data_IF_631302531458
#
_entry.id   IF_631302531458
#
_cell.length_a   1.000
_cell.length_b   1.000
_cell.length_c   1.000
_cell.angle_alpha   90.00
_cell.angle_beta   90.00
_cell.angle_gamma   90.00
#
_symmetry.space_group_name_H-M   'P 1'
#
loop_
_entity.id
_entity.type
_entity.pdbx_description
1 polymer ?
#
# COMPACT_ATOMS: atom_id res chain seq x y z
N UNK A 1 47.41 -8.20 -33.00
CA UNK A 1 47.08 -7.94 -31.81
C UNK A 1 46.22 -8.49 -30.89
N UNK A 2 47.30 -9.28 -29.70
CA UNK A 2 46.39 -9.88 -28.73
C UNK A 2 45.73 -9.08 -27.43
N UNK A 3 44.70 -9.25 -27.06
CA UNK A 3 43.87 -8.22 -26.13
C UNK A 3 44.13 -9.21 -25.01
N UNK A 4 45.19 -8.43 -23.97
CA UNK A 4 45.63 -9.50 -22.55
C UNK A 4 44.34 -9.58 -21.32
N UNK A 5 44.03 -10.33 -21.31
CA UNK A 5 42.97 -10.53 -20.43
C UNK A 5 42.97 -10.07 -18.90
N UNK A 6 44.33 -9.44 -18.91
CA UNK A 6 44.60 -8.58 -17.54
C UNK A 6 44.07 -6.96 -17.85
N UNK A 7 43.40 -6.53 -19.23
CA UNK A 7 42.87 -5.33 -19.62
C UNK A 7 41.02 -5.30 -19.20
N UNK A 8 40.47 -6.69 -19.34
CA UNK A 8 39.13 -6.51 -19.30
C UNK A 8 39.18 -6.82 -17.42
N UNK A 9 40.07 -7.45 -16.78
CA UNK A 9 39.64 -7.10 -15.24
C UNK A 9 40.15 -5.82 -14.34
N UNK A 10 41.01 -4.91 -15.10
CA UNK A 10 41.04 -3.92 -14.89
C UNK A 10 39.72 -2.81 -14.39
N UNK A 11 39.21 -2.84 -15.67
CA UNK A 11 37.29 -2.57 -16.05
C UNK A 11 36.61 -2.41 -14.85
N UNK A 12 36.53 -3.71 -14.04
CA UNK A 12 35.43 -4.49 -13.49
C UNK A 12 35.60 -3.36 -11.60
N UNK A 13 36.85 -2.87 -11.50
CA UNK A 13 36.71 -2.33 -10.57
C UNK A 13 35.86 -1.19 -9.57
N UNK A 14 35.21 -0.61 -10.50
CA UNK A 14 34.19 0.30 -10.34
C UNK A 14 32.71 0.48 -11.11
N UNK A 15 32.13 -0.80 -10.15
CA UNK A 15 30.59 -0.75 -10.67
C UNK A 15 29.90 0.00 -9.03
N UNK A 16 29.48 0.79 -9.21
CA UNK A 16 28.96 1.89 -7.90
C UNK A 16 28.00 0.56 -7.18
N UNK A 17 28.24 0.03 -6.17
CA UNK A 17 27.82 -0.65 -5.18
C UNK A 17 26.81 0.09 -4.66
N UNK A 18 26.75 1.23 -4.62
CA UNK A 18 25.59 2.44 -4.04
C UNK A 18 24.36 1.56 -4.47
N UNK A 19 23.98 1.29 -5.55
CA UNK A 19 22.49 0.76 -6.71
C UNK A 19 21.99 -0.18 -6.22
N UNK A 20 23.20 -1.50 -5.19
CA UNK A 20 22.56 -2.64 -4.90
C UNK A 20 21.94 -2.39 -3.85
N UNK A 21 22.38 -1.37 -2.85
CA UNK A 21 21.68 -1.54 -1.36
C UNK A 21 20.55 -0.09 -1.48
N UNK A 22 20.51 0.49 -2.20
CA UNK A 22 19.19 1.22 -2.45
C UNK A 22 17.76 0.69 -2.77
N UNK A 23 18.27 -0.36 -4.06
CA UNK A 23 17.46 -1.57 -4.61
C UNK A 23 16.87 -2.14 -3.37
N UNK A 24 17.97 -2.97 -2.50
CA UNK A 24 17.27 -4.20 -1.71
C UNK A 24 16.31 -3.29 -0.40
N UNK A 25 16.58 -1.84 -0.16
CA UNK A 25 15.99 -0.95 1.03
C UNK A 25 14.38 -0.65 -0.13
N UNK A 26 14.25 -0.36 -0.79
CA UNK A 26 13.51 -0.14 -1.71
C UNK A 26 12.27 -1.50 -1.37
N UNK A 27 12.83 -2.77 -2.01
CA UNK A 27 12.02 -4.22 -2.01
C UNK A 27 11.78 -4.15 -0.50
N UNK A 28 12.34 -4.01 0.47
CA UNK A 28 12.50 -3.73 1.44
C UNK A 28 11.30 -3.30 2.32
N UNK A 29 11.40 -1.82 1.58
CA UNK A 29 10.13 -0.88 2.32
C UNK A 29 8.43 -1.39 1.17
N UNK A 30 8.93 -1.53 0.20
CA UNK A 30 7.53 -2.05 -0.25
C UNK A 30 7.03 -3.20 0.52
N UNK A 31 7.67 -4.46 0.80
CA UNK A 31 7.33 -4.98 1.80
C UNK A 31 6.34 -4.80 3.30
N UNK A 32 7.21 -4.12 3.51
CA UNK A 32 6.59 -3.30 5.08
C UNK A 32 4.96 -2.33 4.60
N UNK A 33 5.30 -1.98 3.57
CA UNK A 33 4.04 -1.44 3.98
C UNK A 33 3.05 -1.78 2.92
N UNK A 34 3.24 -3.13 2.12
CA UNK A 34 2.10 -4.19 2.24
C UNK A 34 1.74 -4.20 2.92
N UNK A 35 2.34 -5.12 4.04
CA UNK A 35 2.38 -5.83 5.19
C UNK A 35 1.10 -4.75 6.08
N UNK A 36 1.56 -3.39 6.16
CA UNK A 36 1.06 -2.82 6.76
C UNK A 36 -0.40 -2.15 6.21
N UNK A 37 -0.18 -2.06 5.04
CA UNK A 37 -1.91 -2.16 4.28
C UNK A 37 -2.49 -3.14 4.61
N UNK A 38 -2.36 -4.79 4.46
CA UNK A 38 -2.66 -5.93 4.80
C UNK A 38 -3.08 -5.65 6.45
N UNK A 39 -2.68 -5.35 7.39
CA UNK A 39 -2.80 -5.40 8.69
C UNK A 39 -4.02 -4.50 8.96
N UNK A 40 -3.98 -3.36 8.32
CA UNK A 40 -5.07 -2.21 8.27
C UNK A 40 -6.13 -2.74 7.79
N UNK A 41 -6.48 -3.65 6.45
CA UNK A 41 -7.38 -3.87 6.45
C UNK A 41 -8.12 -5.04 7.36
N UNK A 42 -7.08 -5.87 7.38
CA UNK A 42 -7.77 -6.78 8.58
C UNK A 42 -8.08 -7.86 7.97
N UNK A 43 -7.93 -8.30 6.46
CA UNK A 43 -7.95 -9.26 5.71
C UNK A 43 -6.53 -9.54 4.91
N UNK A 44 -6.61 -10.78 4.09
CA UNK A 44 -5.34 -11.68 3.62
C UNK A 44 -5.31 -10.80 2.54
N UNK A 45 -6.68 -10.87 1.82
CA UNK A 45 -6.89 -11.05 0.39
C UNK A 45 -7.05 -9.66 -0.02
N UNK A 46 -6.41 -8.40 -0.01
CA UNK A 46 -6.04 -7.34 -0.49
C UNK A 46 -5.38 -7.04 -1.61
N UNK A 47 -6.33 -7.12 -3.14
CA UNK A 47 -5.76 -6.70 -3.94
C UNK A 47 -4.61 -5.81 -4.44
N UNK A 48 -3.87 -6.59 -5.01
CA UNK A 48 -2.67 -5.65 -5.94
C UNK A 48 -2.54 -4.04 -6.12
N UNK A 49 -3.97 -3.87 -6.91
CA UNK A 49 -4.16 -2.88 -7.24
C UNK A 49 -4.05 -1.63 -6.31
N UNK A 50 -4.78 -2.14 -5.22
CA UNK A 50 -5.35 -1.35 -4.03
C UNK A 50 -4.17 -0.85 -3.13
N UNK A 51 -3.39 -1.88 -3.04
CA UNK A 51 -1.74 -1.83 -2.34
C UNK A 51 -1.14 -0.44 -3.40
N UNK A 52 -1.29 -0.71 -4.22
CA UNK A 52 -0.50 0.67 -5.16
C UNK A 52 -1.37 1.93 -5.04
N UNK A 53 -2.04 1.91 -5.35
CA UNK A 53 -3.19 2.88 -5.24
C UNK A 53 -3.10 3.84 -4.06
N UNK A 54 -3.15 3.06 -3.48
CA UNK A 54 -2.59 3.49 -1.17
C UNK A 54 -1.98 4.17 -1.22
N UNK A 55 -0.63 3.50 -2.01
CA UNK A 55 0.67 3.72 -2.41
C UNK A 55 0.63 4.96 -2.69
N UNK A 56 0.02 5.27 -3.69
CA UNK A 56 0.62 6.35 -4.77
C UNK A 56 -0.73 7.47 -3.82
N UNK A 57 -1.51 6.81 -3.48
CA UNK A 57 -2.34 8.43 -2.82
C UNK A 57 -1.25 8.62 -1.52
N UNK A 58 -0.73 7.77 -0.96
CA UNK A 58 0.28 8.11 0.76
C UNK A 58 1.41 9.20 0.23
N UNK A 59 2.42 8.95 -1.00
CA UNK A 59 3.15 9.72 -1.74
C UNK A 59 2.82 11.09 -1.83
N UNK A 60 1.65 11.06 -2.28
CA UNK A 60 0.81 12.15 -3.01
C UNK A 60 0.36 13.02 -2.18
N UNK A 61 -0.18 12.85 -0.82
CA UNK A 61 -0.43 13.76 0.54
C UNK A 61 0.79 13.76 1.20
N UNK A 62 1.81 12.81 1.33
CA UNK A 62 2.73 13.11 2.82
C UNK A 62 4.31 13.29 1.90
N UNK A 63 4.41 12.83 1.02
CA UNK A 63 5.73 12.63 0.61
C UNK A 63 6.71 11.28 0.47
N UNK A 64 7.53 10.73 -0.61
CA UNK A 64 8.35 9.65 -0.48
C UNK A 64 8.96 9.71 0.95
N UNK A 65 9.31 11.22 1.67
CA UNK A 65 10.19 11.18 2.91
C UNK A 65 9.18 10.10 4.14
N UNK A 66 8.09 10.95 4.02
CA UNK A 66 6.82 10.42 5.39
C UNK A 66 6.61 8.56 4.69
N UNK A 67 7.01 8.16 3.74
CA UNK A 67 6.52 7.11 3.75
C UNK A 67 7.91 5.96 3.86
N UNK A 68 9.25 6.52 3.92
CA UNK A 68 10.20 5.88 4.25
C UNK A 68 10.31 6.04 5.81
N UNK A 69 9.57 6.83 6.14
CA UNK A 69 10.16 7.04 7.46
C UNK A 69 8.46 6.45 8.82
N UNK A 70 7.44 6.19 7.86
CA UNK A 70 6.53 5.34 8.00
C UNK A 70 6.91 3.83 7.98
N UNK A 71 7.58 3.14 6.97
CA UNK A 71 7.66 1.59 6.75
C UNK A 71 9.16 1.80 8.18
N UNK A 72 9.92 2.38 7.94
CA UNK A 72 11.32 2.45 9.23
C UNK A 72 10.52 2.32 10.60
N UNK A 73 9.29 3.38 10.94
CA UNK A 73 8.70 2.84 12.59
C UNK A 73 8.04 2.10 12.76
N UNK A 74 7.21 0.70 11.54
CA UNK A 74 6.56 -0.03 11.68
C UNK A 74 7.67 -1.71 11.42
N UNK A 75 8.71 -1.39 10.95
CA UNK A 75 10.16 -2.39 10.85
C UNK A 75 9.93 -3.33 11.98
N UNK A 76 9.01 -4.23 12.12
CA UNK A 76 9.34 -5.26 13.08
C UNK A 76 8.31 -5.25 13.74
N UNK A 77 7.37 -4.53 14.10
CA UNK A 77 6.00 -4.20 15.09
C UNK A 77 5.19 -4.23 14.20
N UNK A 78 4.20 -4.51 14.97
CA UNK A 78 2.44 -4.40 14.58
C UNK A 78 2.18 -2.94 14.62
N UNK A 79 1.26 -2.91 13.55
CA UNK A 79 0.58 -1.33 13.19
C UNK A 79 -0.22 -1.09 14.04
N UNK A 80 -1.25 -2.40 15.11
CA UNK A 80 -1.60 -1.48 16.41
C UNK A 80 -0.72 -1.10 17.25
N UNK A 81 0.69 -1.52 17.76
CA UNK A 81 1.48 -1.10 18.48
C UNK A 81 2.19 0.02 18.27
N UNK A 82 2.35 0.14 16.99
CA UNK A 82 3.00 1.07 16.05
C UNK A 82 2.03 2.72 16.25
N UNK A 83 0.91 2.54 15.98
CA UNK A 83 -0.16 3.54 16.17
C UNK A 83 -0.82 4.18 17.45
N UNK A 84 -0.34 2.90 18.69
CA UNK A 84 -0.78 3.20 20.37
C UNK A 84 0.26 3.95 20.57
N UNK A 85 1.47 3.47 20.22
CA UNK A 85 3.12 4.61 20.97
C UNK A 85 3.55 5.33 20.26
N UNK A 86 2.80 5.23 18.49
CA UNK A 86 3.74 6.34 17.88
C UNK A 86 3.16 8.14 18.15
N UNK A 87 3.77 8.91 17.38
CA UNK A 87 3.87 10.63 17.05
C UNK A 87 2.57 10.43 16.62
N UNK A 88 1.50 11.98 16.64
CA UNK A 88 0.54 11.86 15.94
C UNK A 88 0.72 11.62 14.47
N UNK A 89 1.83 12.43 13.84
CA UNK A 89 1.99 12.10 12.24
C UNK A 89 1.60 10.45 11.93
N UNK A 90 2.24 9.39 12.55
CA UNK A 90 1.96 7.93 12.20
C UNK A 90 0.70 7.65 12.80
N UNK A 91 -0.42 8.00 13.45
CA UNK A 91 -0.91 7.93 13.48
C UNK A 91 -2.63 8.46 12.55
N UNK A 92 -2.18 9.45 12.35
CA UNK A 92 -2.70 10.54 11.39
C UNK A 92 -2.53 9.61 9.74
N UNK A 93 -1.24 8.79 9.07
CA UNK A 93 -0.93 7.85 8.20
C UNK A 93 -1.59 6.74 8.18
N UNK A 94 -1.95 6.22 9.30
CA UNK A 94 -2.86 4.87 9.43
C UNK A 94 -4.18 5.36 9.50
N UNK A 95 -4.72 6.01 9.99
CA UNK A 95 -6.01 6.74 9.60
C UNK A 95 -6.21 7.11 7.82
N UNK A 96 -5.43 7.36 7.33
CA UNK A 96 -5.30 7.76 6.36
C UNK A 96 -5.33 6.90 5.13
N UNK A 97 -4.58 5.77 5.32
CA UNK A 97 -4.93 4.86 4.85
C UNK A 97 -6.33 3.15 5.01
N UNK A 98 -6.73 4.03 6.07
CA UNK A 98 -7.98 3.16 6.88
C UNK A 98 -8.89 3.86 5.62
N UNK A 99 -8.71 5.07 5.92
CA UNK A 99 -10.19 5.45 5.34
C UNK A 99 -9.98 5.44 3.54
N UNK A 100 -8.93 5.45 2.74
CA UNK A 100 -8.83 4.89 1.61
C UNK A 100 -9.44 3.69 1.71
N UNK A 101 -8.99 2.25 2.45
CA UNK A 101 -9.53 1.26 2.03
C UNK A 101 -10.63 0.75 2.51
N UNK A 102 -11.65 1.77 3.03
CA UNK A 102 -12.86 1.29 3.67
C UNK A 102 -13.87 2.06 3.08
N UNK A 103 -13.79 3.45 2.56
CA UNK A 103 -14.59 4.52 1.78
C UNK A 103 -14.05 4.49 0.09
N UNK A 104 -12.86 3.71 -0.14
CA UNK A 104 -12.27 3.84 -1.73
C UNK A 104 -12.36 4.57 -2.07
N UNK A 105 -12.12 6.44 -1.19
CA UNK A 105 -12.12 8.05 -1.41
C UNK A 105 -10.59 8.07 -1.55
N UNK A 106 -9.82 8.85 -2.34
CA UNK A 106 -8.92 9.46 -2.53
C UNK A 106 -9.26 10.82 -2.59
N UNK A 107 -9.07 11.77 -2.07
CA UNK A 107 -9.40 13.61 -1.87
C UNK A 107 -7.81 14.23 -2.35
N UNK A 108 -8.20 14.54 -3.75
CA UNK A 108 -7.02 15.55 -4.19
C UNK A 108 -7.17 16.94 -4.64
N UNK A 109 -6.99 17.46 -3.51
CA UNK A 109 -6.80 18.87 -2.91
C UNK A 109 -8.38 19.60 -3.94
N UNK A 110 -9.26 19.19 -3.24
CA UNK A 110 -10.80 20.31 -3.78
C UNK A 110 -11.57 19.44 -4.64
N UNK A 111 -11.48 18.12 -5.12
CA UNK A 111 -12.00 17.03 -5.64
C UNK A 111 -11.63 15.24 -5.09
N UNK A 112 -13.05 14.93 -4.16
CA UNK A 112 -12.64 13.41 -3.89
C UNK A 112 -13.10 12.68 -5.10
N UNK A 113 -12.38 11.84 -5.35
CA UNK A 113 -12.85 10.80 -5.91
C UNK A 113 -12.46 9.33 -5.77
N UNK A 114 -13.34 8.53 -6.00
CA UNK A 114 -13.63 6.91 -5.30
C UNK A 114 -12.68 5.66 -6.26
N UNK A 115 -11.37 6.27 -7.19
CA UNK A 115 -11.24 4.66 -7.71
C UNK A 115 -11.11 4.00 -7.47
N UNK A 116 -11.26 3.51 -5.97
CA UNK A 116 -11.63 1.92 -5.47
C UNK A 116 -12.74 1.40 -5.02
N UNK A 117 -13.74 2.46 -5.40
CA UNK A 117 -14.85 2.52 -4.97
C UNK A 117 -15.77 0.70 -4.46
N UNK A 118 -15.13 -0.13 -5.83
CA UNK A 118 -15.68 -1.58 -5.57
C UNK A 118 -15.04 -2.52 -4.96
N UNK A 119 -13.88 -1.94 -4.66
CA UNK A 119 -12.86 -2.89 -3.75
C UNK A 119 -12.87 -2.38 -2.11
N UNK A 120 -13.59 -1.30 -1.80
CA UNK A 120 -13.89 -0.74 -0.76
C UNK A 120 -14.44 -1.64 0.69
N UNK A 121 -13.25 -2.06 1.76
CA UNK A 121 -13.75 -2.63 2.73
C UNK A 121 -15.17 -2.82 3.63
N UNK A 122 -16.01 -1.27 3.11
CA UNK A 122 -17.50 -1.30 3.44
C UNK A 122 -18.13 -2.27 2.86
N UNK A 123 -18.00 -2.24 1.80
CA UNK A 123 -18.68 -3.47 1.39
C UNK A 123 -18.39 -5.00 1.05
N UNK A 124 -16.85 -4.86 1.39
CA UNK A 124 -16.98 -6.60 1.61
C UNK A 124 -16.90 -6.99 3.41
N UNK A 125 -17.85 -5.96 4.27
CA UNK A 125 -18.26 -6.37 5.78
C UNK A 125 -19.79 -6.16 5.43
N UNK A 126 -20.36 -6.42 4.24
CA UNK A 126 -21.59 -6.45 4.55
C UNK A 126 -21.86 -7.29 3.94
N UNK A 127 -22.84 -8.51 4.31
CA UNK A 127 -23.35 -9.67 3.85
C UNK A 127 -24.60 -9.12 2.94
N UNK A 128 -25.07 -8.23 3.45
CA UNK A 128 -26.74 -8.02 3.13
C UNK A 128 -27.04 -7.03 1.93
N UNK A 129 -25.61 -6.02 1.66
CA UNK A 129 -25.50 -5.19 0.72
C UNK A 129 -24.64 -5.36 0.21
N UNK A 130 -24.73 -5.03 -1.41
CA UNK A 130 -23.58 -4.61 -1.97
C UNK A 130 -23.38 -2.63 -2.34
N UNK A 131 -21.97 -2.53 -3.18
CA UNK A 131 -22.28 -1.22 -3.65
C UNK A 131 -23.08 -0.93 -4.40
N UNK A 132 -23.79 0.62 -4.26
CA UNK A 132 -24.53 0.79 -5.21
C UNK A 132 -23.99 1.14 -6.69
N UNK A 133 -24.78 0.90 -7.69
CA UNK A 133 -24.38 1.18 -8.95
C UNK A 133 -23.73 -0.60 -9.63
N UNK A 134 -23.82 -1.24 -8.37
CA UNK A 134 -23.19 -2.76 -8.93
C UNK A 134 -24.34 -3.60 -9.43
N UNK A 135 -24.01 -4.48 -9.96
CA UNK A 135 -25.17 -5.53 -9.65
C UNK A 135 -25.22 -6.59 -8.86
N UNK A 136 -25.85 -7.08 -8.14
CA UNK A 136 -25.87 -7.58 -6.66
C UNK A 136 -25.90 -9.57 -7.06
N UNK A 137 -24.65 -10.34 -6.97
CA UNK A 137 -24.54 -11.80 -7.40
C UNK A 137 -25.02 -12.05 -8.44
N UNK A 138 -24.81 -13.45 -8.72
CA UNK A 138 -25.43 -14.11 -10.34
C UNK A 138 -26.90 -14.51 -10.26
N UNK A 139 -27.95 -13.91 -9.53
CA UNK A 139 -29.47 -13.90 -9.08
C UNK A 139 -30.00 -12.68 -8.54
N UNK A 140 -30.91 -12.47 -9.55
CA UNK A 140 -31.94 -11.30 -9.44
C UNK A 140 -32.41 -11.50 -8.04
N UNK A 141 -32.95 -10.62 -6.76
CA UNK A 141 -33.96 -10.77 -5.67
C UNK A 141 -32.68 -11.74 -4.43
N UNK A 142 -31.69 -11.35 -4.87
CA UNK A 142 -30.73 -11.56 -3.47
C UNK A 142 -31.52 -11.25 -2.09
N UNK A 143 -31.84 -10.02 -2.32
CA UNK A 143 -32.47 -9.21 -0.75
C UNK A 143 -33.50 -9.70 0.16
N UNK A 144 -34.23 -10.88 -0.74
CA UNK A 144 -35.38 -11.35 -0.38
C UNK A 144 -35.16 -12.46 0.82
N UNK A 145 -33.49 -12.82 0.55
CA UNK A 145 -32.86 -13.79 1.76
C UNK A 145 -32.04 -12.95 2.27
N UNK A 146 -32.00 -11.55 2.49
CA UNK A 146 -31.10 -10.92 3.53
C UNK A 146 -31.49 -11.27 5.34
N UNK A 147 -30.43 -11.30 5.91
CA UNK A 147 -29.97 -11.67 7.43
C UNK A 147 -31.35 -10.62 7.90
#
# INVERSE_FOLDING_TARGET
MTLTRRALLSGAAAVPVASGAALLRQDSTDAVFEDAVRQIAGVPGVAQVVIRTVRDAFIAKFGQPALLAFCDTLRGHPVEDAASDADAAVAAQVRFIALILFTGEIDGGGRTRAPLYPWSLAWATLGFAKAPGLCGGPAFGHWEQAP
#
